data_IF_244768987129
#
_entry.id   IF_244768987129
#
_cell.length_a   1.000
_cell.length_b   1.000
_cell.length_c   1.000
_cell.angle_alpha   90.00
_cell.angle_beta   90.00
_cell.angle_gamma   90.00
#
_symmetry.space_group_name_H-M   'P 1'
#
loop_
_entity.id
_entity.type
_entity.pdbx_description
1 polymer ?
#
# COMPACT_ATOMS: atom_id res chain seq x y z
N UNK A 1 26.01 28.59 -43.36
CA UNK A 1 26.33 27.86 -44.89
C UNK A 1 26.15 26.85 -44.88
N UNK A 2 25.13 27.19 -45.90
CA UNK A 2 24.13 26.61 -47.20
C UNK A 2 23.24 25.40 -46.52
N UNK A 3 22.10 25.53 -46.49
CA UNK A 3 20.75 25.20 -47.60
C UNK A 3 20.65 23.88 -47.59
N UNK A 4 19.34 24.19 -47.54
CA UNK A 4 17.88 22.95 -47.90
C UNK A 4 18.09 23.41 -49.46
N UNK A 5 17.63 22.67 -50.42
CA UNK A 5 15.84 22.25 -50.61
C UNK A 5 15.25 21.41 -50.95
N UNK A 6 13.99 21.14 -50.63
CA UNK A 6 12.67 21.10 -51.19
C UNK A 6 12.58 20.39 -52.68
N UNK A 7 11.40 19.19 -53.19
CA UNK A 7 10.35 19.51 -53.89
C UNK A 7 9.45 18.36 -53.51
N UNK A 8 8.03 18.34 -53.60
CA UNK A 8 7.02 18.40 -54.36
C UNK A 8 6.76 18.57 -55.91
N UNK A 9 5.27 17.90 -55.73
CA UNK A 9 4.33 17.93 -57.00
C UNK A 9 4.22 16.44 -57.73
N UNK A 10 2.84 16.02 -57.13
CA UNK A 10 1.55 16.42 -58.05
C UNK A 10 1.50 16.16 -59.51
N UNK A 11 0.47 15.46 -59.96
CA UNK A 11 -0.79 15.17 -61.14
C UNK A 11 -0.95 13.83 -61.55
N UNK A 12 -2.35 14.05 -61.24
CA UNK A 12 -3.60 14.66 -62.11
C UNK A 12 -3.56 13.66 -63.19
N UNK A 13 -4.33 12.75 -63.93
CA UNK A 13 -5.15 13.02 -65.02
C UNK A 13 -6.46 11.78 -64.86
N UNK A 14 -7.45 11.63 -64.85
CA UNK A 14 -8.62 12.27 -65.96
C UNK A 14 -9.39 10.75 -66.62
N UNK A 15 -10.47 10.88 -66.09
CA UNK A 15 -11.60 9.94 -67.23
C UNK A 15 -11.37 9.65 -68.43
N UNK A 16 -12.66 8.48 -68.65
CA UNK A 16 -13.09 7.84 -69.25
C UNK A 16 -14.91 7.53 -69.32
N UNK A 17 -15.68 8.06 -69.70
CA UNK A 17 -17.16 7.44 -69.51
C UNK A 17 -17.18 5.89 -70.65
N UNK A 18 -17.95 4.93 -69.68
CA UNK A 18 -18.75 4.24 -70.62
C UNK A 18 -20.00 3.57 -69.97
N UNK A 19 -20.65 3.83 -70.33
CA UNK A 19 -22.73 3.68 -69.99
C UNK A 19 -22.87 2.63 -71.15
N UNK A 20 -23.32 1.34 -70.15
CA UNK A 20 -24.35 0.31 -70.56
C UNK A 20 -25.14 -0.42 -70.21
N UNK A 21 -26.42 -0.40 -70.23
CA UNK A 21 -27.58 -0.61 -69.35
C UNK A 21 -27.86 -2.20 -69.00
N UNK A 22 -28.74 -1.86 -68.14
CA UNK A 22 -29.81 -3.25 -67.98
C UNK A 22 -29.37 -4.56 -67.46
N UNK A 23 -29.50 -5.15 -66.65
CA UNK A 23 -30.36 -5.95 -65.70
C UNK A 23 -30.95 -6.30 -64.90
N UNK A 24 -32.08 -6.25 -64.22
CA UNK A 24 -32.73 -6.06 -62.78
C UNK A 24 -32.44 -7.40 -62.40
N UNK A 25 -32.45 -7.81 -61.26
CA UNK A 25 -32.40 -9.44 -60.95
C UNK A 25 -32.89 -8.70 -59.25
N UNK A 26 -34.13 -9.12 -58.51
CA UNK A 26 -34.31 -8.70 -57.61
C UNK A 26 -33.98 -10.23 -56.56
N UNK A 27 -33.03 -10.07 -56.07
CA UNK A 27 -32.44 -11.49 -54.87
C UNK A 27 -33.09 -10.22 -53.41
N UNK A 28 -34.26 -10.72 -53.11
CA UNK A 28 -34.22 -9.92 -51.60
C UNK A 28 -33.87 -10.86 -50.59
N UNK A 29 -31.96 -10.37 -50.39
CA UNK A 29 -31.50 -11.28 -49.38
C UNK A 29 -31.79 -10.91 -48.25
N UNK A 30 -32.61 -11.37 -47.58
CA UNK A 30 -32.74 -11.34 -46.09
C UNK A 30 -31.47 -11.10 -45.07
N UNK A 31 -30.35 -9.95 -44.98
CA UNK A 31 -29.12 -10.19 -44.32
C UNK A 31 -29.69 -10.18 -43.16
N UNK A 32 -29.82 -11.43 -42.43
CA UNK A 32 -30.16 -11.26 -40.80
C UNK A 32 -28.62 -10.62 -40.34
N UNK A 33 -28.54 -9.42 -39.86
CA UNK A 33 -27.55 -8.91 -39.03
C UNK A 33 -27.71 -9.84 -37.79
N UNK A 34 -27.25 -10.62 -37.68
CA UNK A 34 -26.86 -11.77 -36.45
C UNK A 34 -25.83 -10.55 -35.81
N UNK A 35 -26.46 -9.17 -34.78
CA UNK A 35 -25.54 -8.92 -33.62
C UNK A 35 -25.19 -9.65 -32.85
N UNK A 36 -24.43 -10.38 -32.65
CA UNK A 36 -23.90 -10.83 -31.72
C UNK A 36 -22.99 -9.77 -31.08
N UNK A 37 -23.43 -9.23 -30.21
CA UNK A 37 -23.18 -8.59 -29.52
C UNK A 37 -22.67 -9.44 -28.32
N UNK A 38 -21.09 -10.41 -28.75
CA UNK A 38 -20.60 -10.14 -27.75
C UNK A 38 -20.51 -9.46 -26.38
N UNK A 39 -21.05 -9.15 -25.72
CA UNK A 39 -20.61 -8.69 -24.47
C UNK A 39 -19.70 -9.44 -23.78
N UNK A 40 -18.08 -8.58 -23.93
CA UNK A 40 -16.99 -9.08 -23.45
C UNK A 40 -17.20 -8.49 -21.97
N UNK A 41 -18.61 -8.94 -21.20
CA UNK A 41 -18.99 -9.08 -19.76
C UNK A 41 -17.77 -9.25 -18.80
N UNK A 42 -16.17 -8.71 -18.30
CA UNK A 42 -15.67 -8.28 -17.85
C UNK A 42 -16.21 -8.88 -16.44
N UNK A 43 -15.70 -9.76 -15.92
CA UNK A 43 -16.27 -9.71 -14.70
C UNK A 43 -16.02 -8.63 -13.45
N UNK A 44 -17.12 -8.18 -12.74
CA UNK A 44 -16.97 -7.27 -12.21
C UNK A 44 -16.46 -7.24 -10.81
N UNK A 45 -15.29 -6.73 -10.76
CA UNK A 45 -14.15 -6.69 -9.79
C UNK A 45 -15.05 -6.65 -8.34
N UNK A 46 -14.09 -7.81 -7.34
CA UNK A 46 -15.10 -7.82 -6.23
C UNK A 46 -14.02 -6.83 -5.06
N UNK A 47 -12.85 -6.73 -5.26
CA UNK A 47 -12.29 -5.70 -4.71
C UNK A 47 -11.31 -4.81 -5.47
N UNK A 48 -11.44 -3.56 -5.71
CA UNK A 48 -10.69 -2.70 -6.97
C UNK A 48 -10.10 -1.60 -5.76
N UNK A 49 -9.95 -0.86 -6.90
CA UNK A 49 -9.10 0.83 -6.33
C UNK A 49 -9.95 1.71 -6.45
N UNK A 50 -9.91 2.63 -5.78
CA UNK A 50 -11.46 3.73 -5.50
C UNK A 50 -9.93 4.98 -5.17
N UNK A 51 -10.21 6.26 -6.02
CA UNK A 51 -9.14 7.02 -5.45
C UNK A 51 -10.21 8.23 -4.58
N UNK A 52 -9.89 8.37 -2.94
CA UNK A 52 -10.02 9.62 -2.42
C UNK A 52 -9.87 10.69 -2.72
N UNK A 53 -10.38 11.73 -2.63
CA UNK A 53 -9.58 13.37 -2.94
C UNK A 53 -8.54 13.51 -1.61
N UNK A 54 -8.57 13.01 -0.24
CA UNK A 54 -7.87 13.40 0.67
C UNK A 54 -6.97 12.01 1.12
N UNK A 55 -7.42 11.18 0.77
CA UNK A 55 -6.71 9.75 0.93
C UNK A 55 -5.34 9.04 -0.27
N UNK A 56 -6.67 9.54 -1.30
CA UNK A 56 -5.41 9.05 -2.44
C UNK A 56 -5.91 7.48 -2.78
N UNK A 57 -5.86 6.68 -3.84
CA UNK A 57 -6.13 5.55 -4.20
C UNK A 57 -5.90 4.57 -2.74
N UNK A 58 -6.77 3.81 -2.49
CA UNK A 58 -7.36 2.79 -1.63
C UNK A 58 -8.11 1.68 -2.28
N UNK A 59 -8.06 0.52 -1.40
CA UNK A 59 -8.72 -0.98 -1.69
C UNK A 59 -10.32 -0.62 -1.34
N UNK A 60 -10.90 -0.72 -1.79
CA UNK A 60 -12.78 -0.63 -1.64
C UNK A 60 -13.41 -2.34 -2.50
N UNK A 61 -14.37 -2.63 -1.93
CA UNK A 61 -14.77 -3.96 -2.41
C UNK A 61 -15.91 -3.04 -3.34
N UNK A 62 -16.70 -4.17 -4.17
CA UNK A 62 -17.66 -4.03 -5.20
C UNK A 62 -18.39 -3.11 -5.12
N UNK A 63 -19.07 -2.61 -4.17
CA UNK A 63 -20.14 -1.39 -3.75
C UNK A 63 -19.72 -0.33 -3.46
N UNK A 64 -17.78 0.08 -3.36
CA UNK A 64 -17.26 1.09 -2.80
C UNK A 64 -17.14 1.29 -1.69
N UNK A 65 -17.48 0.20 -0.44
CA UNK A 65 -17.02 0.58 0.33
C UNK A 65 -15.90 0.57 0.82
N UNK A 66 -15.09 1.21 1.94
CA UNK A 66 -13.50 0.85 1.83
C UNK A 66 -13.51 0.00 2.57
N UNK A 67 -12.08 -0.45 2.55
CA UNK A 67 -11.86 -1.65 3.35
C UNK A 67 -10.26 -1.12 3.91
N UNK A 68 -10.30 -1.48 5.43
CA UNK A 68 -9.07 -1.23 6.52
C UNK A 68 -8.43 -2.50 6.86
N UNK A 69 -7.75 -2.09 7.62
CA UNK A 69 -5.94 -3.14 8.21
C UNK A 69 -5.84 -1.79 9.55
N UNK A 70 -5.68 -3.10 10.88
CA UNK A 70 -5.87 -2.84 11.78
C UNK A 70 -4.43 -3.36 12.44
N UNK A 71 -3.83 -2.00 12.87
CA UNK A 71 -2.22 -1.57 13.08
C UNK A 71 -2.05 -2.81 14.48
N UNK A 72 -2.66 -3.41 14.83
CA UNK A 72 -2.24 -4.39 16.13
C UNK A 72 -2.24 -5.67 15.32
N UNK A 73 -3.00 -6.24 14.20
CA UNK A 73 -2.59 -7.19 13.31
C UNK A 73 -1.36 -7.41 12.58
N UNK A 74 -0.08 -6.64 13.19
CA UNK A 74 0.92 -7.04 12.21
C UNK A 74 1.82 -8.06 12.39
N UNK A 75 1.24 -9.25 13.41
CA UNK A 75 1.76 -10.97 13.20
C UNK A 75 0.83 -11.61 11.78
N UNK A 76 -0.37 -10.64 11.29
CA UNK A 76 -1.10 -11.48 9.84
C UNK A 76 -2.21 -11.82 10.58
N UNK A 77 -2.42 -11.90 12.51
CA UNK A 77 -3.65 -12.44 12.29
C UNK A 77 -4.87 -12.02 12.77
N UNK A 78 -6.03 -11.87 13.02
CA UNK A 78 -7.16 -11.21 13.71
C UNK A 78 -6.46 -11.12 14.62
N UNK A 79 -6.61 -10.07 15.48
CA UNK A 79 -6.95 -9.63 17.05
C UNK A 79 -8.33 -8.95 17.27
N UNK A 80 -8.96 -8.35 16.48
CA UNK A 80 -10.06 -7.29 16.85
C UNK A 80 -11.23 -8.67 17.30
N UNK A 81 -11.53 -8.84 18.33
CA UNK A 81 -12.34 -9.46 18.70
C UNK A 81 -13.70 -8.91 19.18
N UNK A 82 -14.91 -9.83 19.92
CA UNK A 82 -16.08 -8.82 20.70
C UNK A 82 -16.44 -8.04 20.08
N UNK A 83 -16.62 -6.93 21.11
CA UNK A 83 -17.18 -5.78 20.83
C UNK A 83 -16.49 -4.62 19.72
N UNK A 84 -14.89 -4.96 19.28
CA UNK A 84 -14.42 -4.81 18.35
C UNK A 84 -15.25 -5.16 16.68
N UNK A 85 -14.92 -6.65 16.59
CA UNK A 85 -15.59 -7.04 15.80
C UNK A 85 -17.07 -6.47 15.30
N UNK A 86 -17.61 -6.23 16.14
CA UNK A 86 -18.90 -5.41 16.29
C UNK A 86 -19.04 -3.81 15.10
N UNK A 87 -17.81 -3.53 15.32
CA UNK A 87 -17.69 -2.24 15.04
C UNK A 87 -16.67 -1.89 13.57
N UNK A 88 -15.75 -2.83 13.31
CA UNK A 88 -15.03 -3.63 12.59
C UNK A 88 -15.38 -5.14 12.06
N UNK A 89 -16.19 -5.28 11.18
CA UNK A 89 -16.66 -6.59 10.59
C UNK A 89 -15.45 -7.08 9.42
N UNK A 90 -15.35 -8.42 9.76
CA UNK A 90 -14.02 -8.90 8.81
C UNK A 90 -14.77 -8.79 7.15
N UNK A 91 -13.48 -8.67 6.19
CA UNK A 91 -13.91 -8.58 5.06
C UNK A 91 -13.47 -10.09 4.25
N UNK A 92 -14.30 -10.40 3.70
CA UNK A 92 -14.39 -11.81 3.12
C UNK A 92 -14.80 -12.03 2.09
N UNK A 93 -14.16 -12.48 0.87
CA UNK A 93 -14.43 -12.91 -0.86
C UNK A 93 -13.67 -14.35 -1.00
N UNK A 94 -14.58 -15.16 -1.17
CA UNK A 94 -14.06 -16.17 -1.36
C UNK A 94 -13.22 -16.66 -3.16
N UNK A 95 -14.13 -15.72 -3.80
CA UNK A 95 -14.15 -15.63 -5.16
C UNK A 95 -13.44 -14.29 -6.01
N UNK A 96 -11.92 -13.47 -5.35
CA UNK A 96 -11.80 -12.63 -5.81
C UNK A 96 -11.37 -12.22 -7.27
N UNK A 97 -12.50 -11.26 -7.72
CA UNK A 97 -12.26 -10.64 -9.20
C UNK A 97 -11.46 -9.13 -8.95
N UNK A 98 -10.02 -8.88 -8.97
CA UNK A 98 -9.56 -7.92 -8.82
C UNK A 98 -9.52 -6.89 -9.89
N UNK A 99 -9.52 -5.89 -9.70
CA UNK A 99 -9.33 -4.69 -9.72
C UNK A 99 -8.15 -4.20 -11.08
N UNK A 100 -8.12 -3.19 -11.83
CA UNK A 100 -6.26 -2.73 -12.37
C UNK A 100 -5.64 -2.13 -11.37
N UNK A 101 -4.30 -3.09 -11.27
CA UNK A 101 -3.69 -1.97 -10.23
C UNK A 101 -3.19 -2.90 -8.84
N UNK A 102 -4.10 -4.27 -8.40
CA UNK A 102 -3.94 -5.02 -7.59
C UNK A 102 -3.95 -6.54 -8.54
N UNK A 103 -2.68 -6.92 -7.65
CA UNK A 103 -1.77 -8.70 -8.13
C UNK A 103 -2.37 -9.57 -7.36
N UNK A 104 -2.94 -10.73 -7.46
CA UNK A 104 -3.26 -12.10 -7.00
C UNK A 104 -2.47 -12.65 -5.32
N UNK A 105 -0.89 -12.16 -5.89
CA UNK A 105 -0.10 -12.57 -4.70
C UNK A 105 0.06 -12.01 -3.59
N UNK A 106 -0.75 -10.71 -3.51
CA UNK A 106 -0.81 -9.96 -2.40
C UNK A 106 -1.70 -10.26 -1.46
N UNK A 107 -2.96 -11.25 -2.23
CA UNK A 107 -4.22 -11.57 -1.48
C UNK A 107 -3.90 -13.12 -0.84
N UNK A 108 -4.48 -13.04 0.29
CA UNK A 108 -4.35 -14.43 0.90
C UNK A 108 -5.85 -15.06 1.67
N UNK A 109 -6.15 -15.92 2.36
CA UNK A 109 -7.20 -16.06 3.49
C UNK A 109 -6.44 -16.93 4.45
N UNK A 110 -6.95 -15.69 5.93
CA UNK A 110 -6.88 -16.56 7.33
C UNK A 110 -8.11 -17.13 7.58
N UNK A 111 -7.98 -18.01 8.95
CA UNK A 111 -8.75 -18.30 9.54
C UNK A 111 -8.51 -17.47 11.40
N UNK A 112 -9.72 -16.93 11.69
CA UNK A 112 -9.88 -16.20 12.57
C UNK A 112 -10.11 -17.26 13.96
N UNK A 113 -9.45 -16.92 15.31
CA UNK A 113 -10.05 -17.51 15.99
C UNK A 113 -11.03 -18.01 16.71
N UNK A 114 -11.87 -17.41 16.06
CA UNK A 114 -13.41 -17.91 16.27
C UNK A 114 -14.35 -18.89 15.10
N UNK A 115 -13.04 -19.46 14.07
CA UNK A 115 -12.82 -19.87 12.75
C UNK A 115 -13.67 -19.24 11.50
N UNK A 116 -13.69 -18.36 11.92
CA UNK A 116 -14.54 -17.98 10.02
C UNK A 116 -13.17 -17.29 9.56
N UNK A 117 -13.59 -17.56 7.72
CA UNK A 117 -12.57 -17.30 6.74
C UNK A 117 -12.68 -15.87 6.91
N UNK A 118 -11.02 -14.80 6.98
CA UNK A 118 -11.02 -13.55 6.65
C UNK A 118 -10.12 -13.28 4.97
N UNK A 119 -10.31 -12.64 4.58
CA UNK A 119 -9.39 -12.31 3.29
C UNK A 119 -8.32 -11.11 3.81
N UNK A 120 -6.97 -11.86 3.75
CA UNK A 120 -5.88 -10.61 3.90
C UNK A 120 -5.34 -9.89 2.63
N UNK A 121 -4.44 -8.81 2.76
CA UNK A 121 -4.08 -8.09 2.03
C UNK A 121 -2.73 -7.57 2.35
N UNK A 122 -1.48 -8.16 1.31
CA UNK A 122 -0.08 -7.83 1.92
C UNK A 122 0.28 -8.67 3.27
N UNK A 123 -0.41 -9.31 3.84
CA UNK A 123 -0.49 -10.28 5.25
C UNK A 123 -1.10 -9.72 5.75
N UNK A 124 -1.90 -8.16 6.17
CA UNK A 124 -2.70 -7.45 6.52
C UNK A 124 -3.82 -8.20 6.74
N UNK A 125 -4.92 -8.45 7.61
CA UNK A 125 -6.39 -9.09 7.55
C UNK A 125 -7.20 -8.01 7.05
N UNK A 126 -8.34 -7.83 6.67
CA UNK A 126 -9.06 -6.79 6.05
C UNK A 126 -10.53 -6.42 6.48
N UNK A 127 -10.69 -5.63 6.88
CA UNK A 127 -11.91 -5.22 8.10
C UNK A 127 -12.75 -4.21 6.76
N UNK A 128 -13.86 -3.96 7.65
CA UNK A 128 -15.00 -3.21 7.15
C UNK A 128 -15.23 -2.07 8.30
N UNK A 129 -15.32 -0.85 8.55
CA UNK A 129 -15.83 0.15 9.21
C UNK A 129 -17.62 0.22 9.90
N UNK A 130 -18.13 -0.51 10.56
CA UNK A 130 -19.62 -0.15 10.98
C UNK A 130 -19.88 0.46 12.33
N UNK A 131 -19.45 1.83 12.27
CA UNK A 131 -19.83 2.66 13.96
C UNK A 131 -21.19 2.71 14.33
N UNK A 132 -21.34 2.83 15.69
CA UNK A 132 -22.57 3.07 16.16
C UNK A 132 -23.57 3.90 15.93
N UNK A 133 -24.26 4.11 15.43
CA UNK A 133 -25.52 5.17 14.94
C UNK A 133 -26.47 5.38 16.11
N UNK A 134 -26.75 6.61 15.77
CA UNK A 134 -27.49 7.47 16.75
C UNK A 134 -29.26 6.29 17.66
N UNK A 135 -29.29 5.41 17.01
CA UNK A 135 -30.24 4.23 17.72
C UNK A 135 -29.29 3.10 18.04
N UNK A 136 -27.94 3.29 18.76
CA UNK A 136 -27.32 2.10 19.39
C UNK A 136 -27.00 1.00 18.32
N UNK A 137 -27.12 1.13 16.63
CA UNK A 137 -27.08 -0.21 15.76
C UNK A 137 -25.76 0.09 15.27
N UNK A 138 -24.96 -1.16 15.34
CA UNK A 138 -23.90 -0.94 14.37
C UNK A 138 -24.06 -0.80 12.81
N UNK A 139 -23.37 -0.15 12.02
CA UNK A 139 -24.01 0.47 10.52
C UNK A 139 -23.16 1.04 9.94
N UNK A 140 -22.76 -0.26 8.84
CA UNK A 140 -21.55 0.03 8.01
C UNK A 140 -21.67 1.28 7.51
N UNK A 141 -20.60 2.15 7.16
CA UNK A 141 -20.06 3.14 6.70
C UNK A 141 -20.85 3.39 5.03
N UNK A 142 -20.99 4.27 4.19
CA UNK A 142 -21.93 4.51 3.19
C UNK A 142 -19.96 4.16 2.02
N UNK A 143 -20.79 3.33 0.84
CA UNK A 143 -19.86 3.22 -0.13
C UNK A 143 -18.94 4.90 -0.46
N UNK A 144 -17.93 5.08 -0.65
CA UNK A 144 -16.78 6.09 -0.83
C UNK A 144 -16.81 6.68 0.40
N UNK A 145 -17.49 6.57 1.46
CA UNK A 145 -16.85 6.97 2.70
C UNK A 145 -15.39 6.57 3.29
N UNK A 146 -14.63 7.28 4.16
CA UNK A 146 -13.85 6.58 4.69
C UNK A 146 -13.74 6.96 6.40
N UNK A 147 -14.76 6.61 7.11
CA UNK A 147 -14.91 7.91 8.44
C UNK A 147 -14.24 6.86 9.52
N UNK A 148 -13.50 5.17 9.03
CA UNK A 148 -12.68 4.59 9.50
C UNK A 148 -11.07 4.82 9.61
N UNK A 149 -10.87 6.17 8.65
CA UNK A 149 -9.55 6.26 8.85
C UNK A 149 -9.03 7.08 10.44
N UNK A 150 -8.14 6.40 10.55
CA UNK A 150 -7.35 6.80 11.75
C UNK A 150 -8.46 7.06 13.09
N UNK A 151 -9.09 5.84 13.25
CA UNK A 151 -9.98 5.85 14.37
C UNK A 151 -8.66 5.10 15.58
N UNK A 152 -8.90 5.83 16.48
CA UNK A 152 -7.50 5.16 17.64
C UNK A 152 -6.36 5.63 17.47
N UNK A 153 -6.04 5.77 16.31
CA UNK A 153 -4.78 5.78 15.98
C UNK A 153 -4.20 4.72 15.72
N UNK A 154 -5.06 3.56 15.35
CA UNK A 154 -4.84 1.91 14.66
C UNK A 154 -5.50 1.35 13.72
N UNK A 155 -6.35 2.40 12.89
CA UNK A 155 -7.37 1.57 11.95
C UNK A 155 -7.02 2.46 10.95
N UNK A 156 -6.68 2.45 9.32
CA UNK A 156 -6.30 2.86 8.48
C UNK A 156 -7.08 2.51 7.35
N UNK A 157 -7.34 3.14 6.11
CA UNK A 157 -7.77 2.22 4.45
C UNK A 157 -6.59 1.58 4.42
N UNK A 158 -6.82 0.72 3.39
CA UNK A 158 -5.84 -0.31 3.02
C UNK A 158 -5.74 0.42 1.68
N UNK A 159 -4.36 0.42 1.31
CA UNK A 159 -3.55 1.16 0.19
C UNK A 159 -2.51 -0.31 -0.60
N UNK A 160 -2.50 0.02 -2.15
CA UNK A 160 -1.41 -0.68 -2.59
C UNK A 160 -0.18 -0.51 -2.37
N UNK A 161 -0.02 0.75 -2.15
CA UNK A 161 1.26 1.71 -1.96
C UNK A 161 1.87 1.77 -0.77
N UNK A 162 1.61 2.06 0.29
CA UNK A 162 1.74 1.99 1.64
C UNK A 162 3.52 1.35 1.48
N UNK A 163 4.48 2.26 2.29
CA UNK A 163 5.72 2.04 2.64
C UNK A 163 6.13 2.38 3.63
N UNK A 164 5.72 3.28 4.39
CA UNK A 164 5.77 3.11 5.69
C UNK A 164 4.53 3.68 6.43
N UNK A 165 4.55 2.28 7.37
CA UNK A 165 3.04 2.22 8.34
C UNK A 165 3.28 2.21 9.65
N UNK A 166 2.33 2.35 10.52
CA UNK A 166 2.30 1.85 11.72
C UNK A 166 2.19 0.59 12.12
N UNK A 167 2.57 0.13 13.38
CA UNK A 167 1.75 -0.81 14.15
C UNK A 167 1.85 -0.97 15.49
N UNK A 168 1.15 -1.66 16.14
CA UNK A 168 1.10 -0.90 17.61
C UNK A 168 1.02 -2.44 18.19
N UNK A 169 1.60 -2.77 18.51
CA UNK A 169 2.24 -4.43 19.33
C UNK A 169 2.76 -4.03 20.77
N UNK A 170 3.01 -5.54 21.86
CA UNK A 170 3.60 -5.40 23.04
C UNK A 170 4.94 -5.61 22.56
N UNK A 171 5.55 -4.87 23.16
CA UNK A 171 7.07 -4.62 22.85
C UNK A 171 7.95 -5.04 24.72
N UNK A 172 8.72 -5.94 24.10
CA UNK A 172 9.91 -5.95 25.53
C UNK A 172 11.08 -5.64 25.69
N UNK A 173 11.29 -4.41 26.02
CA UNK A 173 12.67 -3.50 26.23
C UNK A 173 13.51 -4.51 26.69
N UNK A 174 14.75 -4.83 26.15
CA UNK A 174 15.91 -5.55 26.24
C UNK A 174 17.08 -5.29 27.63
N UNK A 175 16.69 -3.65 27.83
CA UNK A 175 17.98 -3.78 28.94
C UNK A 175 17.16 -4.01 30.07
N UNK A 176 15.78 -3.26 30.17
CA UNK A 176 15.13 -3.20 31.32
C UNK A 176 14.48 -3.69 31.42
N UNK A 177 13.73 -5.19 30.59
CA UNK A 177 13.14 -6.26 30.95
C UNK A 177 11.28 -5.80 30.48
N UNK A 178 11.42 -4.38 31.08
CA UNK A 178 9.88 -3.92 30.84
C UNK A 178 9.34 -4.63 29.32
N UNK A 179 7.79 -4.44 29.86
CA UNK A 179 6.78 -4.80 28.35
C UNK A 179 5.95 -3.96 28.52
N UNK A 180 6.01 -3.32 27.54
CA UNK A 180 4.64 -1.97 26.79
C UNK A 180 4.25 -1.92 25.79
N UNK A 181 3.08 -1.75 25.67
CA UNK A 181 2.61 -1.44 24.37
C UNK A 181 2.92 -0.13 23.33
N UNK A 182 4.10 -0.31 22.32
CA UNK A 182 3.77 0.64 21.84
C UNK A 182 3.24 1.32 20.19
N UNK A 183 3.45 1.99 19.49
CA UNK A 183 2.80 2.57 18.41
C UNK A 183 4.38 3.01 17.67
N UNK A 184 4.69 2.40 16.70
CA UNK A 184 6.03 2.27 15.94
C UNK A 184 5.72 2.34 14.48
N UNK A 185 6.82 2.85 13.60
CA UNK A 185 7.06 2.48 11.92
C UNK A 185 7.41 1.02 11.43
N UNK A 186 7.09 0.62 10.71
CA UNK A 186 7.17 -0.09 10.08
C UNK A 186 7.03 -0.19 8.44
N UNK A 187 7.85 -0.99 7.79
CA UNK A 187 8.19 -1.11 6.41
C UNK A 187 7.01 -2.01 5.61
N UNK A 188 6.91 -1.18 4.45
CA UNK A 188 5.10 -2.12 3.42
C UNK A 188 5.50 -3.60 4.02
N UNK A 189 6.55 -4.21 4.41
CA UNK A 189 6.55 -5.79 4.80
C UNK A 189 5.80 -6.20 5.74
N UNK A 190 6.06 -5.14 7.04
CA UNK A 190 5.36 -5.68 8.01
C UNK A 190 7.19 -5.08 9.39
N UNK A 191 8.07 -5.27 8.39
CA UNK A 191 9.46 -4.98 9.19
C UNK A 191 9.29 -4.01 9.85
N UNK A 192 10.04 -3.63 11.28
CA UNK A 192 9.95 -2.70 12.55
C UNK A 192 11.10 -1.72 11.82
N UNK A 193 11.41 -0.41 11.96
CA UNK A 193 11.81 0.06 12.32
C UNK A 193 12.71 1.06 13.54
N UNK A 194 13.65 1.04 13.40
CA UNK A 194 14.61 1.83 14.60
C UNK A 194 15.24 2.61 14.51
N UNK A 195 15.46 3.67 15.99
CA UNK A 195 16.44 4.65 15.78
C UNK A 195 17.43 4.40 16.65
N UNK A 196 18.87 5.18 16.82
CA UNK A 196 19.85 5.24 17.33
C UNK A 196 20.15 6.25 18.19
N UNK A 197 19.84 6.16 19.42
CA UNK A 197 19.95 7.70 20.56
C UNK A 197 20.85 8.55 20.14
N UNK A 198 22.10 7.56 20.33
CA UNK A 198 23.41 8.80 19.26
C UNK A 198 23.41 9.35 17.89
N UNK A 199 22.54 9.27 17.38
CA UNK A 199 22.36 10.07 16.41
C UNK A 199 21.59 11.37 16.38
N UNK A 200 20.85 11.63 17.66
CA UNK A 200 20.20 12.74 18.00
C UNK A 200 21.35 14.18 18.19
N UNK A 201 22.48 13.73 18.52
CA UNK A 201 23.67 14.66 18.73
C UNK A 201 24.61 15.19 17.88
N UNK A 202 23.83 14.69 16.53
CA UNK A 202 24.79 15.24 15.62
C UNK A 202 23.83 15.18 13.94
N UNK A 203 22.99 15.81 14.10
CA UNK A 203 21.92 15.38 12.95
C UNK A 203 22.00 16.47 11.40
N UNK A 204 23.45 17.23 11.49
CA UNK A 204 23.93 17.72 10.66
C UNK A 204 25.22 17.48 9.79
N UNK A 205 26.17 16.99 10.84
CA UNK A 205 27.54 17.10 10.87
C UNK A 205 27.85 15.23 10.48
N UNK A 206 27.68 14.67 10.68
CA UNK A 206 27.26 13.16 10.78
C UNK A 206 26.59 12.66 10.53
N UNK A 207 26.23 11.92 9.12
CA UNK A 207 25.71 11.11 8.39
C UNK A 207 24.97 10.18 9.30
N UNK A 208 25.84 9.71 10.25
CA UNK A 208 25.34 8.54 11.65
C UNK A 208 26.20 8.22 12.36
N UNK A 209 25.89 7.86 13.47
CA UNK A 209 27.58 7.09 14.80
C UNK A 209 26.61 5.82 14.49
N UNK A 210 25.96 5.01 13.51
CA UNK A 210 26.26 3.96 13.57
C UNK A 210 26.85 3.44 12.05
N UNK A 211 28.28 2.58 12.34
CA UNK A 211 29.51 3.14 11.19
C UNK A 211 29.62 0.98 11.06
N UNK A 212 30.42 1.15 10.40
CA UNK A 212 31.20 -0.01 10.33
C UNK A 212 30.66 -1.35 10.32
N UNK A 213 31.19 -2.22 11.35
CA UNK A 213 30.41 -3.57 12.20
C UNK A 213 28.95 -3.27 12.67
N UNK A 214 28.52 -1.98 13.11
CA UNK A 214 27.34 -1.25 13.63
C UNK A 214 26.39 -1.85 12.32
N UNK A 215 26.64 -1.12 11.24
CA UNK A 215 25.68 -1.47 9.87
C UNK A 215 25.18 -2.62 9.74
N UNK A 216 26.27 -3.64 10.27
CA UNK A 216 26.06 -5.49 9.91
C UNK A 216 24.70 -5.79 10.81
N UNK A 217 24.87 -5.23 12.03
CA UNK A 217 23.54 -5.32 13.32
C UNK A 217 22.28 -4.64 12.63
N UNK A 218 22.97 -3.31 12.14
CA UNK A 218 21.58 -2.21 12.17
C UNK A 218 21.74 -1.91 10.27
N UNK A 219 21.54 -2.49 9.64
CA UNK A 219 20.94 -2.07 8.62
C UNK A 219 20.17 -1.03 8.49
N UNK A 220 20.76 0.23 7.38
CA UNK A 220 20.07 1.11 6.55
C UNK A 220 18.28 1.00 6.15
N UNK A 221 17.78 1.46 7.02
CA UNK A 221 16.52 1.50 5.78
C UNK A 221 16.34 3.17 4.89
N UNK A 222 15.82 2.46 3.39
CA UNK A 222 15.87 2.97 2.88
C UNK A 222 14.58 3.40 1.79
N UNK A 223 13.80 4.02 1.38
CA UNK A 223 12.67 4.33 1.09
C UNK A 223 12.51 5.61 0.02
N UNK A 224 12.57 5.50 -0.63
CA UNK A 224 12.70 7.23 -1.75
C UNK A 224 11.31 7.22 -1.96
N UNK A 225 10.42 6.34 -1.41
CA UNK A 225 8.80 7.06 -1.72
C UNK A 225 7.86 7.03 -0.52
N UNK A 226 7.21 7.96 -0.51
CA UNK A 226 6.45 8.10 0.69
C UNK A 226 4.76 8.51 0.85
N UNK A 227 4.64 7.28 0.77
CA UNK A 227 2.75 6.87 0.71
C UNK A 227 2.61 6.21 2.27
N UNK A 228 2.50 6.86 3.28
CA UNK A 228 2.18 7.03 4.35
C UNK A 228 0.57 6.27 4.90
N UNK A 229 0.64 6.18 6.23
CA UNK A 229 -0.48 6.28 7.05
C UNK A 229 -1.06 7.89 7.76
N UNK A 230 -2.23 8.26 7.44
CA UNK A 230 -2.91 9.63 7.61
C UNK A 230 -2.07 10.38 9.03
N UNK A 231 -1.74 9.01 10.20
CA UNK A 231 -0.84 9.89 10.97
C UNK A 231 0.12 10.30 11.10
N UNK A 232 0.95 10.18 9.75
CA UNK A 232 2.44 9.99 9.70
C UNK A 232 2.20 11.67 8.75
N UNK A 233 3.31 12.15 9.24
CA UNK A 233 3.69 13.64 8.13
C UNK A 233 4.72 13.32 7.18
N UNK A 234 4.81 13.06 5.87
CA UNK A 234 5.72 13.69 4.75
C UNK A 234 6.57 14.54 5.15
N UNK A 235 6.63 15.35 6.01
CA UNK A 235 7.99 16.75 6.35
C UNK A 235 8.65 15.61 7.36
N UNK A 236 7.83 15.09 8.05
CA UNK A 236 8.70 14.25 9.15
C UNK A 236 10.20 13.63 9.06
N UNK A 237 9.93 13.18 7.29
CA UNK A 237 11.23 12.22 6.72
C UNK A 237 11.81 12.98 5.88
N UNK A 238 13.04 12.32 5.50
CA UNK A 238 14.36 12.95 5.15
C UNK A 238 14.76 11.97 4.32
N UNK A 239 16.03 12.62 3.57
CA UNK A 239 17.31 11.24 3.32
C UNK A 239 18.67 12.09 4.13
N UNK A 240 19.12 11.23 4.60
CA UNK A 240 20.93 11.64 4.58
C UNK A 240 21.74 10.91 3.60
N UNK A 241 22.91 11.34 3.24
CA UNK A 241 23.78 10.79 2.37
C UNK A 241 25.10 10.23 3.37
N UNK A 242 25.01 8.93 3.23
CA UNK A 242 25.98 8.48 4.20
C UNK A 242 27.26 7.70 2.60
N UNK A 243 28.56 8.08 3.47
CA UNK A 243 29.94 8.13 2.88
C UNK A 243 30.40 6.18 3.21
N UNK A 244 29.60 5.19 3.88
CA UNK A 244 30.16 4.69 4.08
C UNK A 244 29.59 3.30 3.92
N UNK A 245 29.22 3.39 2.49
CA UNK A 245 28.89 2.51 1.47
C UNK A 245 29.91 1.05 1.55
N UNK A 246 29.52 0.22 0.53
CA UNK A 246 30.47 -1.05 0.27
C UNK A 246 31.41 -0.29 -0.62
N UNK A 247 33.00 -0.56 -0.33
CA UNK A 247 33.95 -0.05 -1.20
C UNK A 247 33.68 1.58 -0.88
N UNK A 248 33.87 2.47 0.13
CA UNK A 248 33.45 3.84 0.23
C UNK A 248 32.84 4.30 -1.01
N UNK A 249 31.42 3.52 -1.01
CA UNK A 249 30.33 3.93 -2.08
C UNK A 249 29.86 5.23 -1.63
N UNK A 250 28.67 6.48 -1.26
CA UNK A 250 27.36 7.09 -1.22
C UNK A 250 26.67 5.66 -1.27
N UNK A 251 25.87 5.66 0.09
CA UNK A 251 24.79 5.33 0.02
C UNK A 251 23.37 6.42 0.53
N UNK A 252 22.47 6.37 0.13
CA UNK A 252 21.07 7.03 1.05
C UNK A 252 20.32 6.58 2.19
N UNK A 253 19.95 6.43 2.97
CA UNK A 253 19.22 6.35 4.27
C UNK A 253 18.22 7.29 4.56
N UNK A 254 17.02 6.81 4.70
CA UNK A 254 15.92 7.86 5.10
C UNK A 254 15.97 8.14 6.84
N UNK A 255 15.30 9.01 6.92
CA UNK A 255 15.20 9.47 8.26
C UNK A 255 13.66 10.02 9.04
N UNK A 256 13.56 9.79 9.84
CA UNK A 256 12.39 10.26 10.91
C UNK A 256 12.63 11.44 11.90
N UNK A 257 11.83 12.26 11.87
CA UNK A 257 12.29 13.45 12.57
C UNK A 257 13.36 13.82 12.75
N UNK A 258 14.33 14.34 11.82
CA UNK A 258 15.67 14.27 11.90
C UNK A 258 16.59 12.98 11.96
N UNK A 259 15.97 11.52 12.76
CA UNK A 259 16.78 10.64 12.80
C UNK A 259 16.94 9.84 11.85
N UNK A 260 17.66 9.19 11.44
CA UNK A 260 17.80 7.76 10.74
C UNK A 260 17.57 6.32 11.06
N UNK A 261 16.82 5.79 10.08
CA UNK A 261 15.89 4.60 10.50
C UNK A 261 16.60 3.13 10.37
N UNK A 262 16.35 2.22 10.72
CA UNK A 262 17.32 1.35 10.87
C UNK A 262 16.27 -0.04 10.80
N UNK A 263 16.41 -1.40 10.11
CA UNK A 263 16.66 -2.62 10.61
C UNK A 263 17.12 -3.18 11.71
N UNK A 264 16.64 -3.95 12.41
CA UNK A 264 17.71 -4.86 13.30
C UNK A 264 18.14 -6.11 12.54
N UNK A 265 19.35 -6.95 12.69
CA UNK A 265 19.37 -8.03 11.77
C UNK A 265 18.79 -9.35 12.13
N UNK A 266 18.63 -9.63 13.44
CA UNK A 266 18.47 -10.74 14.27
C UNK A 266 16.58 -10.51 13.80
N UNK A 267 15.90 -9.40 13.34
CA UNK A 267 14.39 -9.56 13.57
C UNK A 267 14.22 -10.09 12.28
N UNK A 268 14.81 -10.55 10.99
CA UNK A 268 15.54 -10.62 9.36
C UNK A 268 14.48 -9.97 9.00
N UNK A 269 13.65 -10.87 8.02
CA UNK A 269 12.75 -10.61 7.34
C UNK A 269 11.42 -10.51 7.63
N UNK A 270 11.01 -10.90 8.91
CA UNK A 270 9.79 -11.58 9.30
C UNK A 270 8.79 -10.07 9.76
N UNK A 271 7.95 -10.05 9.73
CA UNK A 271 6.96 -9.52 10.05
C UNK A 271 6.76 -9.65 11.63
N UNK A 272 6.32 -9.20 12.88
CA UNK A 272 5.75 -8.48 14.22
C UNK A 272 7.00 -9.36 14.95
N UNK A 273 8.53 -9.21 14.73
CA UNK A 273 9.36 -9.38 14.97
C UNK A 273 10.02 -7.85 15.56
N UNK A 274 10.12 -7.54 16.92
CA UNK A 274 10.88 -6.21 17.62
C UNK A 274 11.50 -6.42 18.30
N UNK A 275 12.78 -7.24 17.83
CA UNK A 275 13.98 -7.65 19.10
C UNK A 275 14.98 -6.47 19.40
N UNK A 276 14.94 -5.53 18.62
CA UNK A 276 15.70 -4.79 18.75
C UNK A 276 15.50 -3.57 19.85
N UNK A 277 14.47 -3.47 20.29
CA UNK A 277 13.97 -2.53 21.26
C UNK A 277 14.87 -2.43 22.87
N UNK A 278 15.75 -1.54 23.15
CA UNK A 278 16.15 -1.40 24.70
C UNK A 278 16.98 -1.87 24.15
N UNK A 279 17.68 -1.88 23.04
CA UNK A 279 19.05 -2.97 23.09
C UNK A 279 20.31 -1.65 23.41
N UNK A 280 20.89 -2.11 24.58
CA UNK A 280 22.45 -0.73 25.06
C UNK A 280 21.34 0.23 25.67
N UNK A 281 19.83 0.18 25.71
CA UNK A 281 19.51 1.61 25.77
C UNK A 281 19.81 2.84 25.36
N UNK A 282 20.34 2.31 24.11
CA UNK A 282 20.57 3.52 23.30
C UNK A 282 19.41 3.03 21.42
N UNK A 283 18.88 1.79 21.35
CA UNK A 283 18.60 1.60 20.25
C UNK A 283 16.32 1.52 21.00
N UNK A 284 15.77 2.24 19.84
CA UNK A 284 14.51 2.07 19.72
C UNK A 284 13.62 1.89 18.63
N UNK A 285 12.63 1.15 18.88
CA UNK A 285 11.10 1.28 18.02
C UNK A 285 11.40 2.95 17.28
N UNK A 286 11.19 3.10 16.50
CA UNK A 286 11.14 4.39 15.62
C UNK A 286 9.41 5.06 16.10
N UNK A 287 9.56 5.45 16.88
CA UNK A 287 7.53 6.00 17.53
C UNK A 287 7.04 7.04 16.30
N UNK A 288 5.99 7.08 16.26
CA UNK A 288 5.12 8.65 15.67
C UNK A 288 5.19 9.72 16.12
#
# INVERSE_FOLDING_TARGET
MLRMPFYALCSRFLTWSGLLLLVASLATGVSGCNNSDDENTQPVPTVRLETNATLGAHLVDQQGNSIYYFARDLAGTNTCTGGCASVWPIFYEPNLVLGEGLKAEDFATITTTNGKPQTTYKGWPMYYYAPVDAAGQNVREKAGDALGENVGGVWYVMKPDYNVLVARATVLHKTTNQITSKVFLIDSQGRTLYTFDRDRTNPTTLPSNCTGNCVATWPVYLEPGRVLTSNLRSSDFGVIIRTDGLNGATRQQTTYKGMPLYYYSPDGAQRNKVEGDGIGNIWSVATP
#
